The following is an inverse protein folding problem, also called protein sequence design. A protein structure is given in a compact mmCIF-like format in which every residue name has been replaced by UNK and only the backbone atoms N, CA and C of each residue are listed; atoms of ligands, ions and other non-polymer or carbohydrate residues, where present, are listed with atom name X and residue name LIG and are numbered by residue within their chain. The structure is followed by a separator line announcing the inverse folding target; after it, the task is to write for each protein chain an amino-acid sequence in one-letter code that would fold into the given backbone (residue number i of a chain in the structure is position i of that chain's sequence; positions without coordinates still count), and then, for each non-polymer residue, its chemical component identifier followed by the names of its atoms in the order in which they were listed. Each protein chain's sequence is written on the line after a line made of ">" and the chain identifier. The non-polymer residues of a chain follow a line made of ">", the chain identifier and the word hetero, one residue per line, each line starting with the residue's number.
data_IF_708967054961
#
_entry.id   IF_708967054961
#
_cell.length_a   1.000
_cell.length_b   1.000
_cell.length_c   1.000
_cell.angle_alpha   90.00
_cell.angle_beta   90.00
_cell.angle_gamma   90.00
#
_symmetry.space_group_name_H-M   'P 1'
#
loop_
_entity.id
_entity.type
_entity.pdbx_description
1 polymer ?
#
# COMPACT_ATOMS: atom_id res chain seq x y z
N UNK A 1 2.36 12.84 8.52
CA UNK A 1 2.78 12.79 7.34
C UNK A 1 2.11 13.99 6.05
N UNK A 2 0.92 13.48 5.77
CA UNK A 2 0.14 14.42 5.32
C UNK A 2 -0.74 15.53 5.80
N UNK A 3 -1.40 15.43 7.24
CA UNK A 3 -2.04 16.34 7.32
C UNK A 3 -1.16 17.31 7.99
N UNK A 4 0.33 17.27 8.22
CA UNK A 4 1.42 18.53 8.06
C UNK A 4 1.97 19.19 6.95
N UNK A 5 2.03 18.43 6.04
CA UNK A 5 3.04 18.53 5.03
C UNK A 5 1.56 19.02 3.78
N UNK A 6 0.75 18.64 3.86
CA UNK A 6 -0.37 19.03 2.16
C UNK A 6 -0.01 17.50 1.54
N UNK A 7 1.00 17.18 1.73
CA UNK A 7 1.52 16.08 0.16
C UNK A 7 2.16 14.76 1.41
N UNK A 8 1.85 13.67 0.21
CA UNK A 8 1.76 11.86 0.52
C UNK A 8 3.55 12.14 0.85
N UNK A 9 3.91 10.94 1.99
CA UNK A 9 5.43 11.17 1.90
C UNK A 9 5.72 10.20 1.13
N UNK A 10 6.83 10.84 0.28
CA UNK A 10 7.84 9.75 -1.02
C UNK A 10 7.74 8.41 -0.60
N UNK A 11 8.34 8.23 0.19
CA UNK A 11 8.95 6.99 1.09
C UNK A 11 9.05 6.99 2.38
N UNK A 12 9.36 6.05 2.98
CA UNK A 12 9.76 5.64 4.72
C UNK A 12 10.34 6.20 5.21
N UNK A 13 11.71 6.99 4.85
CA UNK A 13 12.25 7.75 5.45
C UNK A 13 11.32 9.08 5.66
N UNK A 14 11.03 9.33 4.49
CA UNK A 14 9.58 10.62 4.60
C UNK A 14 8.84 10.86 5.29
N UNK A 15 8.12 9.15 5.08
CA UNK A 15 7.00 8.94 6.22
C UNK A 15 7.67 8.76 7.96
N UNK A 16 9.13 8.72 8.20
CA UNK A 16 9.39 8.78 9.55
C UNK A 16 8.90 7.12 10.31
N UNK A 17 9.17 6.58 9.39
CA UNK A 17 9.10 4.76 9.73
C UNK A 17 10.77 4.18 9.38
N UNK A 18 10.39 3.16 9.37
CA UNK A 18 11.88 2.08 9.21
C UNK A 18 12.09 2.63 7.39
N UNK A 19 13.39 3.11 7.87
CA UNK A 19 13.97 3.65 6.13
C UNK A 19 14.13 2.29 5.60
N UNK A 20 14.78 1.64 5.87
CA UNK A 20 14.29 0.01 4.56
C UNK A 20 13.07 -0.72 4.67
N UNK A 21 12.75 -0.89 3.45
CA UNK A 21 11.34 -1.38 3.39
C UNK A 21 11.87 -3.09 4.05
N UNK A 22 12.56 -3.63 4.11
CA UNK A 22 13.00 -5.63 4.84
C UNK A 22 13.06 -5.24 5.99
N UNK A 23 13.17 -3.94 6.78
CA UNK A 23 12.81 -4.07 8.25
C UNK A 23 11.62 -3.98 8.86
N UNK A 24 10.98 -3.54 7.78
CA UNK A 24 9.25 -3.75 8.45
C UNK A 24 8.77 -5.01 7.41
N UNK A 25 8.96 -6.17 8.52
CA UNK A 25 8.73 -7.35 8.10
C UNK A 25 8.19 -8.61 9.33
N UNK A 26 7.47 -9.59 8.48
CA UNK A 26 6.97 -10.47 9.43
C UNK A 26 6.85 -11.77 9.36
N UNK A 27 6.27 -12.95 10.05
CA UNK A 27 6.22 -14.41 9.57
C UNK A 27 5.43 -14.80 8.53
N UNK A 28 4.81 -13.56 7.71
CA UNK A 28 4.06 -13.80 6.71
C UNK A 28 4.27 -12.99 5.64
N UNK A 29 5.13 -11.70 5.89
CA UNK A 29 5.25 -10.52 5.25
C UNK A 29 7.10 -10.04 4.94
N UNK A 30 7.30 -10.16 4.11
CA UNK A 30 9.09 -9.99 3.16
C UNK A 30 9.33 -8.54 3.79
N UNK A 31 8.32 -7.76 3.29
CA UNK A 31 8.97 -6.09 3.48
C UNK A 31 7.22 -5.52 3.76
N UNK A 32 7.25 -3.49 3.73
CA UNK A 32 6.47 -3.04 3.77
C UNK A 32 7.33 -1.84 3.20
N UNK A 33 6.53 -1.31 1.93
CA UNK A 33 7.26 -0.06 1.49
C UNK A 33 6.42 1.22 1.14
N UNK A 34 6.28 2.24 1.61
CA UNK A 34 6.12 3.33 1.57
C UNK A 34 6.52 4.11 -0.30
N UNK A 35 5.42 4.34 -0.96
CA UNK A 35 5.33 5.21 -2.19
C UNK A 35 4.36 6.10 -2.29
N UNK A 36 4.87 7.34 -2.17
CA UNK A 36 4.12 8.33 -2.60
C UNK A 36 2.37 8.07 -1.48
N UNK A 37 2.72 7.75 -0.44
CA UNK A 37 2.26 7.13 0.80
C UNK A 37 0.83 6.33 0.54
N UNK A 38 1.78 5.57 -0.50
CA UNK A 38 0.61 4.18 -0.71
C UNK A 38 1.38 3.20 -0.17
N UNK A 39 0.95 2.64 0.75
CA UNK A 39 1.78 1.30 1.35
C UNK A 39 1.49 0.52 0.93
N UNK A 40 2.58 -0.33 0.62
CA UNK A 40 2.57 -1.85 0.00
C UNK A 40 3.33 -2.77 0.70
N UNK A 41 2.68 -3.93 1.30
CA UNK A 41 3.22 -5.14 2.04
C UNK A 41 3.09 -6.03 0.75
N UNK A 42 4.22 -6.58 0.88
CA UNK A 42 4.63 -7.95 -0.23
C UNK A 42 4.36 -9.00 0.75
N UNK A 43 4.27 -10.21 0.39
CA UNK A 43 3.93 -11.85 1.29
C UNK A 43 4.94 -12.57 0.70
N UNK A 44 5.60 -13.31 1.99
CA UNK A 44 6.83 -13.50 2.56
C UNK A 44 7.02 -14.66 0.81
N UNK A 45 8.18 -15.47 0.75
CA UNK A 45 8.59 -16.50 -0.16
C UNK A 45 7.99 -17.69 0.46
N UNK A 46 8.67 -17.99 1.79
CA UNK A 46 8.66 -19.41 2.75
C UNK A 46 7.36 -19.07 3.43
N UNK A 47 6.83 -19.98 4.07
CA UNK A 47 5.73 -20.67 5.00
C UNK A 47 4.98 -19.31 4.67
N UNK A 48 4.43 -18.98 3.26
CA UNK A 48 2.43 -19.03 2.96
C UNK A 48 2.37 -19.57 1.98
N UNK A 49 1.03 -19.60 1.59
CA UNK A 49 -0.09 -20.21 0.95
C UNK A 49 0.96 -19.80 -0.36
N UNK A 50 1.07 -21.26 -1.16
CA UNK A 50 1.56 -20.49 -2.40
C UNK A 50 0.85 -19.97 -2.80
N UNK A 51 -0.50 -19.39 -3.00
CA UNK A 51 -1.54 -18.55 -4.22
C UNK A 51 -1.20 -17.00 -3.32
N UNK A 52 -0.32 -16.99 -2.79
CA UNK A 52 0.11 -15.63 -2.59
C UNK A 52 1.49 -15.01 -1.95
N UNK A 53 2.42 -16.06 -2.75
CA UNK A 53 3.59 -16.20 -2.30
C UNK A 53 4.51 -15.18 -3.06
N UNK A 54 5.22 -14.19 -2.94
CA UNK A 54 5.33 -12.96 -3.47
C UNK A 54 4.59 -11.89 -3.77
N UNK A 55 2.80 -12.02 -3.57
CA UNK A 55 2.11 -11.50 -3.93
C UNK A 55 1.96 -10.22 -2.90
N UNK A 56 1.35 -9.04 -3.70
CA UNK A 56 0.77 -7.70 -3.03
C UNK A 56 -0.43 -7.68 -2.83
N UNK A 57 -0.52 -6.27 -1.07
CA UNK A 57 -1.74 -5.63 -1.30
C UNK A 57 -1.09 -4.50 -0.90
N UNK A 58 -2.14 -3.32 -1.30
CA UNK A 58 -1.67 -2.14 -0.83
C UNK A 58 -3.19 -0.89 -0.02
N UNK A 59 -2.50 -0.35 1.53
CA UNK A 59 -2.72 0.66 1.49
C UNK A 59 -3.07 2.19 0.74
N UNK A 60 -4.19 2.54 0.50
CA UNK A 60 -3.65 3.65 0.28
C UNK A 60 -4.86 4.82 1.15
N UNK A 61 -4.70 6.38 0.99
CA UNK A 61 -5.77 7.16 1.51
C UNK A 61 -6.24 8.32 0.41
N UNK A 62 -7.18 8.83 0.88
CA UNK A 62 -7.19 9.83 0.13
C UNK A 62 -8.13 11.18 0.92
N UNK A 63 -8.02 12.51 0.74
CA UNK A 63 -8.39 13.36 1.43
C UNK A 63 -9.74 13.06 2.00
N UNK A 64 -10.54 13.77 3.09
CA UNK A 64 -11.48 13.60 3.29
C UNK A 64 -11.79 14.97 4.39
N UNK A 65 -12.13 16.03 4.03
CA UNK A 65 -12.29 17.11 4.74
C UNK A 65 -12.19 17.50 6.04
N UNK A 66 -10.72 18.01 6.08
CA UNK A 66 -10.03 18.07 6.84
C UNK A 66 -9.58 16.36 8.07
N UNK A 67 -9.43 15.66 7.42
CA UNK A 67 -9.44 13.92 7.84
C UNK A 67 -8.95 13.59 6.18
N UNK A 68 -7.80 11.77 6.79
CA UNK A 68 -8.14 10.63 5.48
C UNK A 68 -9.00 9.96 5.57
N UNK A 69 -9.46 9.42 4.78
CA UNK A 69 -9.94 8.11 4.52
C UNK A 69 -9.05 6.58 3.82
N UNK A 70 -8.87 5.45 4.50
CA UNK A 70 -8.16 4.59 4.20
C UNK A 70 -9.06 3.78 3.17
N UNK A 71 -8.25 3.09 2.90
CA UNK A 71 -8.94 1.95 1.74
C UNK A 71 -7.90 0.45 1.79
N UNK A 72 -8.16 -0.12 1.35
CA UNK A 72 -6.89 -2.29 1.38
C UNK A 72 -7.46 -2.49 -0.01
N UNK A 73 -6.83 -2.98 -0.38
CA UNK A 73 -6.90 -3.66 -1.92
C UNK A 73 -5.45 -4.36 -2.47
N UNK A 74 -6.49 -4.56 -3.60
CA UNK A 74 -4.77 -4.91 -4.80
C UNK A 74 -3.94 -3.97 -5.06
N UNK A 75 -2.54 -4.08 -5.27
CA UNK A 75 -1.50 -3.35 -5.39
C UNK A 75 -2.06 -2.22 -6.75
N UNK A 76 -1.71 -0.62 -6.05
CA UNK A 76 -2.25 0.41 -6.19
C UNK A 76 -0.90 1.50 -6.78
N UNK A 77 -0.84 2.25 -7.29
CA UNK A 77 0.22 3.50 -7.25
C UNK A 77 -0.42 4.73 -7.27
N UNK A 78 0.02 5.77 -6.46
CA UNK A 78 -0.25 7.54 -6.84
C UNK A 78 1.08 7.74 -7.82
N UNK A 79 0.36 8.81 -9.03
CA UNK A 79 1.52 9.46 -9.91
C UNK A 79 2.49 10.11 -9.04
N UNK A 80 3.47 10.10 -10.21
CA UNK A 80 5.02 10.59 -9.26
C UNK A 80 4.46 12.25 -8.72
N UNK A 81 3.66 12.71 -8.63
CA UNK A 81 2.82 13.76 -8.03
C UNK A 81 2.47 13.78 -6.76
N UNK A 82 3.47 13.59 -5.60
CA UNK A 82 2.84 13.09 -3.91
C UNK A 82 1.83 14.01 -3.98
N UNK A 83 0.99 15.15 -4.13
CA UNK A 83 0.39 15.96 -3.86
C UNK A 83 -1.54 15.29 -4.76
N UNK A 84 -1.64 14.73 -5.24
CA UNK A 84 -2.76 13.94 -6.03
C UNK A 84 -3.06 13.23 -5.11
N UNK A 85 -4.06 13.20 -4.84
CA UNK A 85 -5.72 11.98 -3.84
C UNK A 85 -5.75 10.52 -4.80
N UNK A 86 -5.49 10.64 -6.31
CA UNK A 86 -6.25 9.90 -6.55
C UNK A 86 -4.58 8.82 -6.93
N UNK A 87 -5.18 7.27 -7.12
CA UNK A 87 -4.67 5.80 -7.22
C UNK A 87 -4.96 5.25 -8.25
N UNK A 88 -4.03 4.72 -9.06
CA UNK A 88 -4.30 3.95 -10.21
C UNK A 88 -3.87 2.10 -10.11
N UNK A 89 -4.44 1.37 -10.65
CA UNK A 89 -3.78 -0.16 -10.26
C UNK A 89 -2.45 -0.19 -10.47
N UNK A 90 -1.70 -1.01 -10.06
CA UNK A 90 0.19 -0.87 -10.24
C UNK A 90 -0.66 -3.00 -11.15
N UNK A 91 -0.59 -2.60 -12.36
CA UNK A 91 -0.73 -3.50 -13.49
C UNK A 91 0.16 -4.60 -13.80
N UNK A 92 1.17 -4.70 -12.41
CA UNK A 92 2.31 -5.94 -12.12
C UNK A 92 1.36 -7.66 -11.68
N UNK A 93 1.61 -8.09 -12.09
CA UNK A 93 0.91 -9.40 -11.97
C UNK A 93 0.71 -10.03 -10.62
N UNK A 94 1.86 -9.45 -9.79
CA UNK A 94 2.39 -9.82 -8.25
C UNK A 94 0.94 -9.82 -7.57
N UNK A 95 -0.45 -9.28 -7.53
CA UNK A 95 -1.21 -9.32 -7.24
C UNK A 95 -2.16 -10.15 -6.35
N UNK A 96 -2.25 -9.96 -5.05
CA UNK A 96 -3.31 -10.83 -3.92
C UNK A 96 -4.10 -11.43 -4.58
N UNK A 97 -5.01 -12.68 -5.17
CA UNK A 97 -6.26 -12.60 -5.44
C UNK A 97 -7.28 -12.24 -4.54
N UNK A 98 -8.34 -11.63 -5.00
CA UNK A 98 -9.80 -10.99 -4.32
C UNK A 98 -10.10 -12.45 -3.47
N UNK A 99 -9.66 -13.74 -3.68
CA UNK A 99 -10.67 -14.10 -3.13
C UNK A 99 -9.78 -14.75 -1.72
N UNK A 100 -8.25 -14.38 -1.59
CA UNK A 100 -7.56 -14.63 -0.50
C UNK A 100 -7.39 -13.19 0.41
N UNK A 101 -7.80 -11.91 -0.29
CA UNK A 101 -8.25 -10.68 0.47
C UNK A 101 -9.43 -10.72 1.56
N UNK A 102 -9.16 -10.75 3.00
CA UNK A 102 -10.01 -10.13 3.83
C UNK A 102 -11.49 -9.25 3.42
N UNK A 103 -12.87 -9.44 3.39
CA UNK A 103 -13.92 -8.26 2.98
C UNK A 103 -13.91 -7.17 3.11
N UNK A 104 -12.84 -6.83 3.93
CA UNK A 104 -12.60 -5.02 4.58
C UNK A 104 -11.37 -4.93 3.27
N UNK A 105 -10.63 -5.27 2.49
CA UNK A 105 -9.26 -5.25 1.67
C UNK A 105 -9.60 -5.46 0.45
N UNK A 106 -10.78 -5.28 0.03
CA UNK A 106 -11.08 -5.98 -1.81
C UNK A 106 -11.98 -4.23 -2.34
N UNK A 107 -11.20 -3.04 -1.64
CA UNK A 107 -11.17 -1.86 -2.59
C UNK A 107 -10.77 -1.65 -3.90
N UNK A 108 -11.58 -0.99 -4.77
CA UNK A 108 -10.90 -0.49 -5.78
C UNK A 108 -10.53 0.55 -5.76
N UNK A 109 -9.45 0.87 -6.26
CA UNK A 109 -8.49 2.70 -6.42
C UNK A 109 -9.48 3.49 -7.05
N UNK A 110 -10.40 3.84 -7.57
CA UNK A 110 -11.43 4.61 -7.61
C UNK A 110 -12.54 4.53 -6.30
N UNK A 111 -12.38 3.67 -5.24
CA UNK A 111 -13.46 4.02 -4.15
C UNK A 111 -12.92 5.30 -3.75
N UNK A 112 -14.21 5.73 -3.11
CA UNK A 112 -14.61 6.89 -2.74
C UNK A 112 -15.24 6.97 -0.96
#
# INVERSE_FOLDING_TARGET
>A
YYLNNGIWPENNTSAGVASSATDIKGKYVKEVKVENGVVTATMASSNVNKEIKDKRLSLWAKRQAGSVKWFCGQPVKRADNAANDDVAKDDAADKIDTKHLPSTCRDEPTAT
#
